data_IF_457213685073
#
_entry.id   IF_457213685073
#
_cell.length_a   1.000
_cell.length_b   1.000
_cell.length_c   1.000
_cell.angle_alpha   90.00
_cell.angle_beta   90.00
_cell.angle_gamma   90.00
#
_symmetry.space_group_name_H-M   'P 1'
#
loop_
_entity.id
_entity.type
_entity.pdbx_description
1 polymer ?
#
# COMPACT_ATOMS: atom_id res chain seq x y z
N UNK A 1 -6.87 13.20 -3.66
CA UNK A 1 -6.15 13.03 -4.44
C UNK A 1 -4.78 12.97 -3.07
N UNK A 2 -5.18 13.89 -2.13
CA UNK A 2 -3.91 13.61 -1.23
C UNK A 2 -3.66 12.44 -0.46
N UNK A 3 -4.14 11.24 -0.46
CA UNK A 3 -3.97 9.77 0.01
C UNK A 3 -2.68 9.27 -0.92
N UNK A 4 -3.05 9.39 -2.29
CA UNK A 4 -2.40 9.00 -3.83
C UNK A 4 -1.44 9.52 -3.72
N UNK A 5 -1.01 11.03 -3.45
CA UNK A 5 0.77 11.73 -3.30
C UNK A 5 1.28 10.71 -1.97
N UNK A 6 0.76 10.54 -1.13
CA UNK A 6 1.09 9.91 0.32
C UNK A 6 1.80 8.71 -0.05
N UNK A 7 0.43 7.91 -0.94
CA UNK A 7 1.56 6.65 -1.14
C UNK A 7 2.82 6.85 -1.85
N UNK A 8 2.70 7.67 -2.85
CA UNK A 8 3.98 7.32 -4.23
C UNK A 8 5.37 8.40 -3.04
N UNK A 9 4.47 8.97 -2.11
CA UNK A 9 5.92 9.63 -1.65
C UNK A 9 6.41 8.49 -0.83
N UNK A 10 5.44 8.05 0.18
CA UNK A 10 6.26 6.87 0.93
C UNK A 10 6.72 5.66 0.23
N UNK A 11 6.46 5.28 -1.27
CA UNK A 11 6.91 4.37 -1.91
C UNK A 11 8.13 5.06 -2.52
N UNK A 12 8.13 5.80 -2.74
CA UNK A 12 10.24 6.81 -3.09
C UNK A 12 10.77 6.48 -2.07
N UNK A 13 9.72 6.59 -0.53
CA UNK A 13 10.83 6.83 0.30
C UNK A 13 11.47 5.47 0.69
N UNK A 14 10.86 4.46 0.94
CA UNK A 14 10.95 3.38 1.25
C UNK A 14 11.84 2.37 -0.30
N UNK A 15 12.08 2.83 -1.30
CA UNK A 15 12.65 2.54 -2.14
C UNK A 15 14.08 3.09 -1.77
N UNK A 16 13.69 4.06 -1.82
CA UNK A 16 15.76 5.06 -1.21
C UNK A 16 16.18 4.86 0.11
N UNK A 17 15.55 4.91 1.01
CA UNK A 17 16.42 4.88 2.74
C UNK A 17 15.84 3.12 2.74
N UNK A 18 15.45 2.01 2.25
CA UNK A 18 15.32 0.30 2.47
C UNK A 18 16.74 0.26 3.04
N UNK A 19 17.40 -0.94 4.18
CA UNK A 19 18.39 -0.91 4.07
C UNK A 19 19.18 -2.15 3.80
N UNK A 20 17.61 -2.97 3.03
CA UNK A 20 18.32 -4.07 2.36
C UNK A 20 18.51 -3.86 0.62
N UNK A 21 17.71 -2.75 0.26
CA UNK A 21 16.85 -2.48 -1.13
C UNK A 21 16.39 -3.37 -1.37
N UNK A 22 14.63 -3.70 -0.84
CA UNK A 22 13.92 -4.20 -1.07
C UNK A 22 13.15 -4.34 -2.59
N UNK A 23 13.53 -2.98 -3.24
CA UNK A 23 13.50 -3.06 -4.86
C UNK A 23 14.33 -3.87 -5.79
N UNK A 24 15.39 -4.19 -5.16
CA UNK A 24 16.05 -5.02 -6.23
C UNK A 24 16.33 -6.67 -5.88
N UNK A 25 15.82 -6.53 -4.45
CA UNK A 25 14.89 -8.07 -4.32
C UNK A 25 14.05 -8.68 -4.62
N UNK A 26 13.01 -8.04 -4.30
CA UNK A 26 11.91 -8.34 -4.62
C UNK A 26 10.80 -6.66 -5.33
N UNK A 27 11.19 -6.33 -6.42
CA UNK A 27 10.12 -5.33 -7.39
C UNK A 27 9.04 -5.96 -7.56
N UNK A 28 8.87 -6.77 -8.39
CA UNK A 28 7.27 -7.53 -8.03
C UNK A 28 6.08 -7.19 -7.28
N UNK A 29 6.63 -7.68 -6.61
CA UNK A 29 5.90 -7.91 -5.14
C UNK A 29 5.88 -6.46 -4.44
N UNK A 30 6.71 -5.51 -4.60
CA UNK A 30 6.69 -4.35 -4.23
C UNK A 30 5.79 -3.08 -4.99
N UNK A 31 6.14 -3.47 -6.25
CA UNK A 31 4.86 -2.71 -7.56
C UNK A 31 3.82 -3.08 -7.06
N UNK A 32 3.98 -4.49 -7.00
CA UNK A 32 2.00 -5.07 -6.88
C UNK A 32 1.58 -4.52 -5.98
N UNK A 33 2.05 -4.31 -4.48
CA UNK A 33 1.24 -3.87 -3.42
C UNK A 33 1.30 -2.48 -3.62
N UNK A 34 2.06 -1.50 -3.97
CA UNK A 34 1.71 -0.24 -4.49
C UNK A 34 1.01 0.10 -5.27
N UNK A 35 0.38 -0.78 -6.29
CA UNK A 35 -0.36 -0.69 -7.41
C UNK A 35 -1.51 -1.30 -6.69
N UNK A 36 -1.82 -2.06 -5.73
CA UNK A 36 -3.30 -2.51 -5.86
C UNK A 36 -3.73 -1.48 -4.74
N UNK A 37 -2.76 -0.96 -3.56
CA UNK A 37 -3.26 -0.07 -2.73
C UNK A 37 -3.52 1.18 -3.29
N UNK A 38 -2.82 1.88 -4.76
CA UNK A 38 -3.12 2.92 -5.38
C UNK A 38 -4.72 2.69 -6.04
N UNK A 39 -4.67 1.30 -6.51
CA UNK A 39 -6.47 1.00 -7.15
C UNK A 39 -7.19 1.02 -6.21
N UNK A 40 -7.09 0.69 -4.60
CA UNK A 40 -8.03 0.89 -3.99
C UNK A 40 -8.65 2.06 -3.52
N UNK A 41 -7.63 3.35 -3.16
CA UNK A 41 -7.67 4.85 -3.21
C UNK A 41 -8.56 5.20 -4.36
N UNK A 42 -8.50 4.82 -5.50
CA UNK A 42 -8.49 5.31 -6.94
C UNK A 42 -10.41 4.51 -6.92
N UNK A 43 -10.62 3.64 -6.53
CA UNK A 43 -11.71 3.02 -6.86
C UNK A 43 -12.43 3.61 -5.26
N UNK A 44 -12.42 4.14 -4.65
CA UNK A 44 -13.28 5.28 -3.49
C UNK A 44 -12.93 6.21 -3.74
N UNK A 45 -12.41 6.69 -4.67
CA UNK A 45 -12.65 8.46 -5.27
C UNK A 45 -13.44 8.25 -5.72
N UNK A 46 -13.73 7.41 -7.84
CA UNK A 46 -14.68 6.88 -8.12
C UNK A 46 -15.93 6.97 -7.44
N UNK A 47 -16.20 6.22 -7.05
CA UNK A 47 -17.51 5.59 -6.37
C UNK A 47 -17.72 7.21 -5.37
N UNK A 48 -16.96 7.77 -4.50
CA UNK A 48 -17.13 9.32 -4.07
C UNK A 48 -17.98 9.84 -5.08
N UNK A 49 -17.27 9.91 -6.11
CA UNK A 49 -17.76 11.38 -7.41
C UNK A 49 -18.52 10.15 -8.06
N UNK A 50 -18.91 9.52 -8.13
CA UNK A 50 -20.91 8.70 -8.98
C UNK A 50 -21.57 9.10 -7.73
N UNK A 51 -21.15 8.89 -6.83
CA UNK A 51 -22.58 9.06 -5.48
C UNK A 51 -22.88 10.76 -5.14
N UNK A 52 -22.04 11.37 -5.50
CA UNK A 52 -22.10 12.92 -5.11
C UNK A 52 -21.79 12.68 -3.40
N UNK A 53 -20.46 11.76 -3.09
CA UNK A 53 -20.14 11.89 -1.62
C UNK A 53 -18.78 12.12 -1.33
N UNK A 54 -18.36 12.26 0.00
CA UNK A 54 -17.42 12.81 0.18
C UNK A 54 -16.34 11.50 -0.03
N UNK A 55 -15.20 11.62 -0.61
CA UNK A 55 -14.31 10.41 -0.58
C UNK A 55 -13.79 10.25 1.03
N UNK A 56 -13.41 8.95 1.73
CA UNK A 56 -13.04 9.22 2.95
C UNK A 56 -11.39 9.16 3.15
N UNK A 57 -10.96 10.34 4.05
CA UNK A 57 -9.67 11.25 3.92
C UNK A 57 -8.60 10.02 4.05
N UNK A 58 -9.04 9.02 5.33
CA UNK A 58 -8.24 8.39 6.08
C UNK A 58 -8.48 6.34 5.16
N UNK A 59 -7.12 6.44 4.14
CA UNK A 59 -7.14 4.97 3.76
C UNK A 59 -6.41 4.06 5.00
N UNK A 60 -6.94 3.20 5.65
CA UNK A 60 -6.52 2.00 6.40
C UNK A 60 -5.51 0.90 5.91
N UNK A 61 -5.34 1.03 4.28
CA UNK A 61 -4.47 0.35 3.48
C UNK A 61 -3.35 1.34 3.22
N UNK A 62 -3.54 2.37 3.33
CA UNK A 62 -2.14 3.12 3.03
C UNK A 62 -1.60 3.09 4.90
N UNK A 63 -2.05 3.62 5.67
CA UNK A 63 -2.03 3.62 6.86
C UNK A 63 -1.13 2.36 6.92
N UNK A 64 -1.85 1.04 7.19
CA UNK A 64 -0.79 -0.08 7.02
C UNK A 64 0.40 -0.42 6.08
N UNK A 65 0.42 0.12 4.70
CA UNK A 65 1.63 0.23 4.23
C UNK A 65 2.96 1.16 4.49
N UNK A 66 2.21 2.69 5.06
CA UNK A 66 3.43 3.49 5.77
C UNK A 66 3.79 3.01 7.10
N UNK A 67 2.92 2.37 7.72
CA UNK A 67 3.87 1.19 9.24
C UNK A 67 4.61 0.37 8.56
N UNK A 68 4.19 -0.45 8.03
CA UNK A 68 5.36 -1.19 7.36
C UNK A 68 6.68 -1.02 6.91
N UNK A 69 6.61 0.37 5.68
CA UNK A 69 7.68 1.13 5.84
C UNK A 69 8.45 1.20 6.78
N UNK A 70 7.71 2.23 7.47
CA UNK A 70 8.43 2.79 8.74
C UNK A 70 9.36 2.04 9.69
N UNK A 71 8.61 0.70 9.94
CA UNK A 71 9.36 -0.77 10.80
C UNK A 71 10.19 -1.05 9.86
N UNK A 72 10.57 -1.14 8.62
CA UNK A 72 11.61 -1.67 7.71
C UNK A 72 12.70 -0.64 7.67
N UNK A 73 12.59 0.65 7.83
CA UNK A 73 13.43 1.59 7.76
C UNK A 73 13.85 1.84 8.86
N UNK A 74 13.31 1.89 10.30
CA UNK A 74 13.99 2.00 11.41
C UNK A 74 14.46 0.95 12.43
N UNK A 75 13.51 -0.49 11.57
CA UNK A 75 13.95 -1.94 12.36
C UNK A 75 15.03 -2.33 12.17
N UNK A 76 15.42 -1.88 11.33
CA UNK A 76 17.06 -2.47 10.43
C UNK A 76 17.12 -4.07 10.56
N UNK A 77 15.85 -4.38 9.81
CA UNK A 77 15.47 -5.45 9.80
C UNK A 77 16.20 -6.59 8.78
N UNK A 78 16.16 -7.92 9.12
CA UNK A 78 16.93 -8.73 8.03
C UNK A 78 16.31 -8.58 7.16
N UNK A 79 17.15 -9.13 5.58
CA UNK A 79 17.04 -9.14 4.53
C UNK A 79 15.54 -10.11 4.30
N UNK A 80 15.92 -11.34 4.73
CA UNK A 80 14.63 -12.60 4.87
C UNK A 80 13.29 -12.20 5.84
N UNK A 81 13.43 -10.93 6.51
CA UNK A 81 12.16 -10.51 7.53
C UNK A 81 11.61 -9.67 6.88
N UNK A 82 12.34 -8.63 5.83
CA UNK A 82 12.21 -7.45 5.06
C UNK A 82 11.09 -7.72 3.91
N UNK A 83 11.71 -8.95 2.91
CA UNK A 83 10.99 -9.47 1.97
C UNK A 83 9.89 -9.81 2.88
N UNK A 84 9.64 -11.05 3.94
CA UNK A 84 8.29 -12.09 4.23
C UNK A 84 7.76 -10.72 4.91
N UNK A 85 7.85 -9.58 5.61
CA UNK A 85 6.77 -8.60 5.91
C UNK A 85 6.33 -7.67 4.31
N UNK A 86 7.03 -7.37 3.42
CA UNK A 86 6.47 -6.94 2.17
C UNK A 86 5.52 -8.18 1.45
N UNK A 87 5.73 -9.43 1.25
CA UNK A 87 5.01 -10.72 1.00
C UNK A 87 3.00 -10.58 1.39
N UNK A 88 3.49 -10.66 2.98
CA UNK A 88 2.37 -10.43 4.00
C UNK A 88 1.88 -9.36 3.72
N UNK A 89 2.42 -8.62 3.82
CA UNK A 89 1.48 -6.92 3.29
C UNK A 89 0.83 -7.05 2.27
N UNK A 90 1.70 -7.57 1.10
CA UNK A 90 0.70 -7.77 0.00
C UNK A 90 -0.26 -8.94 -0.08
N UNK A 91 -0.17 -9.77 0.52
CA UNK A 91 -1.58 -10.80 0.85
C UNK A 91 -2.75 -9.79 1.78
N UNK A 92 -2.38 -9.01 2.63
CA UNK A 92 -2.99 -8.58 3.03
C UNK A 92 -3.89 -7.57 2.91
N UNK A 93 -2.96 -6.71 1.80
CA UNK A 93 -3.58 -5.09 0.80
C UNK A 93 -4.28 -6.17 -0.16
N UNK A 94 -3.93 -7.23 -0.83
CA UNK A 94 -4.96 -7.70 -2.11
C UNK A 94 -6.20 -8.55 -1.29
N UNK A 95 -6.41 -8.67 -0.46
CA UNK A 95 -7.59 -9.94 0.62
C UNK A 95 -8.40 -8.40 0.46
N UNK A 96 -7.95 -7.18 1.56
CA UNK A 96 -8.48 -6.61 1.84
C UNK A 96 -9.06 -5.55 0.35
N UNK A 97 -8.66 -5.17 -0.83
CA UNK A 97 -9.00 -4.58 -1.85
C UNK A 97 -9.67 -5.43 -2.44
N UNK A 98 -10.04 -6.97 -2.24
CA UNK A 98 -11.05 -7.85 -3.02
C UNK A 98 -12.33 -8.04 -2.34
N UNK A 99 -12.07 -8.08 -0.63
CA UNK A 99 -13.03 -7.81 0.10
C UNK A 99 -13.80 -6.37 -0.08
N UNK A 100 -13.03 -5.76 -0.47
CA UNK A 100 -13.98 -4.13 -0.62
C UNK A 100 -14.69 -4.08 -1.85
N UNK A 101 -14.11 -5.01 -3.05
CA UNK A 101 -14.70 -5.26 -4.30
C UNK A 101 -15.97 -5.28 -4.07
N UNK A 102 -16.31 -6.53 -3.34
CA UNK A 102 -17.17 -7.77 -3.34
C UNK A 102 -18.40 -7.11 -2.49
N UNK A 103 -17.84 -6.50 -1.35
CA UNK A 103 -18.88 -5.29 -0.49
C UNK A 103 -19.43 -4.08 -1.46
N UNK A 104 -18.59 -4.06 -1.93
CA UNK A 104 -18.98 -3.04 -2.60
C UNK A 104 -20.34 -2.92 -3.88
N UNK A 105 -20.45 -4.08 -4.39
CA UNK A 105 -21.19 -4.76 -6.03
C UNK A 105 -22.41 -5.33 -5.18
N UNK A 106 -22.65 -5.18 -3.45
CA UNK A 106 -23.83 -5.93 -2.94
C UNK A 106 -24.56 -4.70 -2.60
#
# INVERSE_FOLDING_TARGET
MFPALVLFAASIFWAKYSPNDVISLESRVFYWTMGTTFSNIACRLIVAQMTHTRAPSFNFLLSLYCGVMLIAIVGDVDVSVETRLLQVLAAVITLAHLHYGICLVR
#
